data_IF_708763916209
#
_entry.id   IF_708763916209
#
_cell.length_a   1.000
_cell.length_b   1.000
_cell.length_c   1.000
_cell.angle_alpha   90.00
_cell.angle_beta   90.00
_cell.angle_gamma   90.00
#
_symmetry.space_group_name_H-M   'P 1'
#
loop_
_entity.id
_entity.type
_entity.pdbx_description
1 polymer ?
#
# COMPACT_ATOMS: atom_id res chain seq x y z
N UNK A 1 26.32 -10.39 -6.77
CA UNK A 1 27.28 -10.42 -5.81
C UNK A 1 26.51 -9.95 -4.90
N UNK A 2 26.41 -10.42 -3.68
CA UNK A 2 26.13 -10.11 -2.23
C UNK A 2 26.28 -8.41 -2.08
N UNK A 3 25.55 -7.24 -1.53
CA UNK A 3 25.44 -6.39 -1.32
C UNK A 3 26.22 -5.77 -0.17
N UNK A 4 27.34 -4.95 -0.77
CA UNK A 4 28.37 -4.67 0.72
C UNK A 4 27.46 -3.91 1.32
N UNK A 5 28.68 -3.31 2.85
CA UNK A 5 27.80 -2.66 3.65
C UNK A 5 27.58 -0.99 3.23
N UNK A 6 28.54 -0.26 2.40
CA UNK A 6 28.29 0.47 1.59
C UNK A 6 27.12 1.53 0.93
N UNK A 7 26.73 -0.30 0.27
CA UNK A 7 25.97 -0.21 -0.99
C UNK A 7 24.02 -0.27 0.04
N UNK A 8 24.38 -0.57 1.46
CA UNK A 8 22.68 -0.61 2.17
C UNK A 8 23.05 0.53 3.35
N UNK A 9 24.28 1.25 3.27
CA UNK A 9 24.52 2.11 4.66
C UNK A 9 23.82 3.26 4.21
N UNK A 10 22.85 3.96 4.78
CA UNK A 10 22.91 5.23 4.69
C UNK A 10 23.41 6.16 6.42
N UNK A 11 24.43 6.40 5.94
CA UNK A 11 25.61 7.11 6.88
C UNK A 11 24.55 8.23 7.82
N UNK A 12 25.10 8.19 8.96
CA UNK A 12 23.99 9.39 9.70
C UNK A 12 22.33 9.57 10.32
N UNK A 13 21.77 7.95 9.57
CA UNK A 13 20.68 8.00 9.30
C UNK A 13 20.34 6.41 10.32
N UNK A 14 19.31 6.65 11.23
CA UNK A 14 19.70 5.48 12.18
C UNK A 14 18.03 4.80 12.28
N UNK A 15 17.22 4.41 12.33
CA UNK A 15 16.17 3.64 12.44
C UNK A 15 16.07 3.14 14.01
N UNK A 16 15.97 3.58 15.09
CA UNK A 16 15.63 3.85 16.19
C UNK A 16 14.43 2.18 16.58
N UNK A 17 13.63 2.78 16.57
CA UNK A 17 12.63 1.67 16.79
C UNK A 17 10.83 1.95 15.46
N UNK A 18 10.75 0.97 15.47
CA UNK A 18 9.48 0.75 14.50
C UNK A 18 8.50 -0.01 15.46
N UNK A 19 7.25 0.31 15.73
CA UNK A 19 6.14 -0.08 16.56
C UNK A 19 4.53 -0.23 15.74
N UNK A 20 3.81 -0.94 16.25
CA UNK A 20 2.50 -0.83 15.56
C UNK A 20 1.65 -0.35 16.49
N UNK A 21 0.77 0.40 16.26
CA UNK A 21 -0.48 1.00 16.67
C UNK A 21 -1.63 0.29 16.17
N UNK A 22 -2.70 -0.62 16.97
CA UNK A 22 -4.05 -0.78 16.11
C UNK A 22 -3.20 -2.60 16.39
N UNK A 23 -3.69 -3.40 16.21
CA UNK A 23 -3.92 -4.82 16.09
C UNK A 23 -4.13 -5.38 14.47
N UNK A 24 -3.20 -6.23 14.42
CA UNK A 24 -3.06 -6.77 12.59
C UNK A 24 -3.82 -7.58 12.93
N UNK A 25 -5.30 -7.70 12.55
CA UNK A 25 -6.74 -8.38 12.53
C UNK A 25 -7.08 -8.75 10.94
N UNK A 26 -6.78 -9.81 10.03
CA UNK A 26 -7.62 -9.96 9.37
C UNK A 26 -9.25 -10.91 9.44
N UNK A 27 -10.66 -10.21 8.88
CA UNK A 27 -11.55 -11.08 8.80
C UNK A 27 -12.10 -11.33 7.11
N UNK A 28 -13.11 -11.91 7.11
CA UNK A 28 -13.98 -11.72 5.72
C UNK A 28 -15.55 -11.00 6.05
N UNK A 29 -15.62 -10.49 4.59
CA UNK A 29 -17.25 -9.54 5.09
C UNK A 29 -17.10 -10.14 3.50
N UNK A 30 -18.71 -9.52 3.38
CA UNK A 30 -19.63 -9.59 2.47
C UNK A 30 -19.45 -8.02 1.29
N UNK A 31 -19.03 -8.47 -0.12
CA UNK A 31 -18.94 -7.80 -0.63
C UNK A 31 -20.43 -7.63 -1.78
N UNK A 32 -21.09 -7.32 -2.29
CA UNK A 32 -22.44 -7.07 -2.65
C UNK A 32 -21.80 -6.17 -4.02
N UNK A 33 -21.84 -7.34 -5.63
CA UNK A 33 -21.55 -6.46 -6.94
C UNK A 33 -22.97 -6.49 -7.87
N UNK A 34 -23.08 -6.05 -8.82
CA UNK A 34 -24.52 -5.51 -9.70
C UNK A 34 -24.43 -6.59 -10.71
N UNK A 35 -24.63 -7.61 -11.37
CA UNK A 35 -24.81 -8.05 -12.81
C UNK A 35 -25.99 -8.13 -13.62
N UNK A 36 -26.55 -6.57 -13.56
CA UNK A 36 -26.97 -6.70 -15.01
C UNK A 36 -26.33 -6.21 -16.14
N UNK A 37 -25.38 -5.79 -15.87
CA UNK A 37 -24.48 -5.76 -17.65
C UNK A 37 -23.94 -7.41 -18.05
N UNK A 38 -24.10 -7.74 -16.50
CA UNK A 38 -24.03 -9.66 -17.75
C UNK A 38 -25.20 -10.43 -18.07
N UNK A 39 -26.47 -9.83 -18.19
CA UNK A 39 -27.77 -10.37 -18.21
C UNK A 39 -28.08 -9.76 -19.60
N UNK A 40 -28.92 -10.36 -20.81
CA UNK A 40 -29.53 -9.88 -21.62
C UNK A 40 -30.86 -9.22 -21.35
N UNK A 41 -30.68 -8.12 -22.20
CA UNK A 41 -32.14 -7.52 -22.61
C UNK A 41 -32.52 -7.18 -23.49
N UNK A 42 -34.44 -6.93 -23.70
CA UNK A 42 -35.02 -7.21 -24.73
C UNK A 42 -36.20 -5.93 -24.81
N UNK A 43 -36.57 -5.50 -26.26
CA UNK A 43 -37.89 -4.79 -25.93
C UNK A 43 -39.00 -5.11 -25.16
N UNK A 44 -39.04 -6.28 -24.14
CA UNK A 44 -39.94 -6.24 -23.69
C UNK A 44 -39.67 -6.58 -22.36
N UNK A 45 -38.55 -6.22 -21.72
CA UNK A 45 -37.98 -6.65 -21.01
C UNK A 45 -36.54 -5.98 -20.42
N UNK A 46 -37.08 -4.97 -19.95
CA UNK A 46 -36.09 -4.04 -19.45
C UNK A 46 -34.75 -4.49 -18.35
N UNK A 47 -34.42 -3.41 -17.98
CA UNK A 47 -32.50 -3.99 -17.26
C UNK A 47 -33.69 -4.72 -15.52
N UNK A 48 -33.05 -5.74 -14.98
CA UNK A 48 -33.80 -6.17 -14.18
C UNK A 48 -32.94 -5.76 -13.24
N UNK A 49 -33.20 -5.66 -11.95
CA UNK A 49 -31.67 -5.39 -10.80
C UNK A 49 -31.34 -7.11 -10.41
N UNK A 50 -30.20 -7.36 -10.90
CA UNK A 50 -29.51 -8.72 -10.59
C UNK A 50 -28.13 -8.33 -8.86
N UNK A 51 -28.09 -8.44 -8.52
CA UNK A 51 -26.94 -8.77 -7.47
C UNK A 51 -26.51 -10.05 -7.29
N UNK A 52 -25.24 -9.72 -6.40
CA UNK A 52 -24.61 -11.51 -6.05
C UNK A 52 -23.75 -10.37 -4.93
N UNK A 53 -23.52 -11.73 -3.81
CA UNK A 53 -22.09 -11.21 -2.87
C UNK A 53 -21.28 -12.07 -2.77
N UNK A 54 -19.86 -11.94 -2.82
CA UNK A 54 -18.57 -12.68 -2.63
C UNK A 54 -17.92 -12.58 -1.60
N UNK A 55 -17.42 -13.51 -0.73
CA UNK A 55 -16.88 -13.19 0.77
C UNK A 55 -15.26 -12.50 0.38
N UNK A 56 -14.88 -11.69 1.14
CA UNK A 56 -13.92 -10.92 0.17
C UNK A 56 -13.06 -10.74 1.69
N UNK A 57 -11.30 -11.02 1.62
CA UNK A 57 -10.78 -11.21 2.89
C UNK A 57 -11.00 -9.27 3.45
N UNK A 58 -10.24 -9.07 4.22
CA UNK A 58 -10.10 -7.62 4.81
C UNK A 58 -9.20 -7.62 5.99
N UNK A 59 -8.65 -6.59 6.45
CA UNK A 59 -8.53 -5.61 7.79
C UNK A 59 -8.49 -4.89 8.28
N UNK A 60 -8.36 -4.80 10.07
CA UNK A 60 -8.25 -3.86 10.71
C UNK A 60 -7.50 -2.47 10.25
N UNK A 61 -7.81 -1.25 10.00
CA UNK A 61 -6.76 -0.64 10.41
C UNK A 61 -5.66 -0.35 11.38
N UNK A 62 -4.63 0.10 10.94
CA UNK A 62 -3.01 -0.03 11.76
C UNK A 62 -2.53 1.24 11.48
N UNK A 63 -1.60 1.45 12.46
CA UNK A 63 -0.54 2.53 11.95
C UNK A 63 0.91 1.86 12.22
N UNK A 64 2.05 2.07 11.27
CA UNK A 64 3.01 2.32 11.75
C UNK A 64 3.77 3.36 12.26
N UNK A 65 4.48 3.67 13.45
CA UNK A 65 5.05 4.35 13.97
C UNK A 65 6.54 3.94 13.91
N UNK A 66 7.45 4.86 13.19
CA UNK A 66 8.74 4.77 13.08
C UNK A 66 9.67 6.09 14.00
N UNK A 67 10.78 5.21 14.88
CA UNK A 67 11.64 6.67 15.35
C UNK A 67 13.01 6.46 14.62
N UNK A 68 13.20 7.65 13.74
CA UNK A 68 14.46 7.72 12.95
C UNK A 68 15.17 8.83 13.27
N UNK A 69 16.51 8.58 13.19
CA UNK A 69 17.34 10.44 14.19
C UNK A 69 18.32 10.26 12.76
N UNK A 70 18.41 11.34 12.81
CA UNK A 70 19.36 11.80 11.46
C UNK A 70 20.93 12.84 12.41
N UNK A 71 21.60 12.60 11.55
CA UNK A 71 22.52 13.40 11.96
C UNK A 71 23.17 14.49 11.05
N UNK A 72 22.45 15.03 10.35
CA UNK A 72 22.13 15.42 8.91
C UNK A 72 20.72 17.13 9.44
N UNK A 73 21.17 18.01 8.90
CA UNK A 73 19.97 18.90 8.72
C UNK A 73 18.92 19.07 7.92
N UNK A 74 19.34 18.64 6.79
CA UNK A 74 18.41 18.03 5.91
C UNK A 74 18.98 16.73 4.82
N UNK A 75 18.05 15.22 5.15
CA UNK A 75 17.83 14.41 4.82
C UNK A 75 16.79 13.84 3.96
N UNK A 76 16.71 13.21 2.32
CA UNK A 76 15.81 12.66 2.26
C UNK A 76 15.54 11.47 2.04
N UNK A 77 15.30 10.72 3.01
CA UNK A 77 15.00 9.00 2.86
C UNK A 77 13.58 8.20 2.17
N UNK A 78 14.04 6.83 1.74
CA UNK A 78 13.10 6.43 1.40
C UNK A 78 12.68 5.24 3.15
N UNK A 79 11.49 5.31 3.19
CA UNK A 79 11.56 3.86 4.03
C UNK A 79 11.00 2.61 3.60
N UNK A 80 11.70 1.64 3.66
CA UNK A 80 11.07 0.28 3.14
C UNK A 80 10.50 -0.59 3.76
N UNK A 81 9.30 -1.10 3.77
CA UNK A 81 8.18 -1.62 4.64
C UNK A 81 8.10 -3.00 4.09
N UNK A 82 8.53 -4.52 4.79
CA UNK A 82 8.75 -5.49 3.95
C UNK A 82 7.76 -6.59 5.14
N UNK A 83 7.17 -7.43 5.05
CA UNK A 83 6.56 -8.79 5.99
C UNK A 83 7.08 -9.98 5.19
N UNK A 84 7.87 -10.65 6.12
CA UNK A 84 8.47 -11.70 5.84
C UNK A 84 7.89 -12.67 6.48
N UNK A 85 7.51 -14.38 6.28
CA UNK A 85 7.13 -14.86 7.25
C UNK A 85 8.36 -15.44 7.98
N UNK A 86 8.17 -16.20 9.29
CA UNK A 86 9.28 -16.31 10.16
C UNK A 86 9.87 -17.73 9.81
N UNK A 87 8.62 -18.56 10.04
CA UNK A 87 8.57 -20.08 9.66
C UNK A 87 8.14 -20.68 8.16
N UNK A 88 8.75 -21.59 7.91
CA UNK A 88 7.54 -22.53 6.97
C UNK A 88 6.47 -23.30 7.66
N UNK A 89 5.81 -24.04 6.92
CA UNK A 89 4.40 -24.77 7.00
C UNK A 89 4.90 -26.38 7.95
N UNK A 90 6.42 -26.09 8.31
CA UNK A 90 6.72 -27.34 8.96
C UNK A 90 7.34 -26.65 10.46
N UNK A 91 6.92 -25.32 10.78
CA UNK A 91 7.45 -24.63 12.09
C UNK A 91 9.20 -24.48 11.85
N UNK A 92 9.76 -24.70 10.79
CA UNK A 92 11.20 -24.20 10.74
C UNK A 92 11.26 -23.00 10.42
N UNK A 93 12.83 -22.49 11.08
CA UNK A 93 12.56 -20.75 10.96
C UNK A 93 13.40 -20.58 9.61
N UNK A 94 13.17 -19.75 9.30
CA UNK A 94 13.56 -18.90 7.79
C UNK A 94 14.89 -18.46 8.31
N UNK A 95 16.52 -19.05 7.39
CA UNK A 95 17.59 -18.04 7.08
C UNK A 95 16.87 -16.52 6.51
N UNK A 96 17.74 -16.00 7.28
CA UNK A 96 17.45 -14.47 5.93
C UNK A 96 17.44 -14.72 4.55
N UNK A 97 18.39 -15.74 3.61
CA UNK A 97 18.85 -15.64 2.92
C UNK A 97 17.58 -16.47 1.62
N UNK A 98 16.60 -17.38 2.77
CA UNK A 98 15.39 -18.03 1.90
C UNK A 98 14.28 -17.19 2.31
N UNK A 99 14.46 -16.27 3.70
CA UNK A 99 13.49 -15.35 4.14
C UNK A 99 13.47 -14.43 3.14
N UNK A 100 14.47 -13.96 2.54
CA UNK A 100 14.05 -12.20 2.11
C UNK A 100 13.50 -12.55 0.27
N UNK A 101 13.35 -13.39 -0.21
CA UNK A 101 12.26 -14.34 -1.20
C UNK A 101 10.81 -14.47 -0.99
N UNK A 102 10.81 -14.35 0.47
CA UNK A 102 9.23 -14.77 0.53
C UNK A 102 8.53 -13.25 1.11
N UNK A 103 9.48 -12.38 1.59
CA UNK A 103 9.05 -11.06 2.12
C UNK A 103 8.14 -10.34 1.01
N UNK A 104 6.64 -9.89 1.48
CA UNK A 104 6.31 -9.31 0.66
C UNK A 104 6.55 -7.58 1.05
N UNK A 105 6.51 -6.76 0.12
CA UNK A 105 6.06 -5.24 0.17
C UNK A 105 5.40 -4.91 0.50
N UNK A 106 5.10 -4.46 1.71
CA UNK A 106 4.06 -3.42 2.87
C UNK A 106 3.82 -2.13 2.49
N UNK A 107 4.63 -1.34 2.43
CA UNK A 107 4.80 0.17 2.38
C UNK A 107 6.35 0.35 1.36
N UNK A 108 6.32 1.49 0.75
CA UNK A 108 7.59 2.16 0.23
C UNK A 108 6.77 3.84 0.15
N UNK A 109 7.38 4.53 1.08
CA UNK A 109 7.22 6.12 0.90
C UNK A 109 8.29 6.84 1.50
N UNK A 110 8.41 7.62 0.28
CA UNK A 110 9.49 9.15 0.93
C UNK A 110 9.23 9.66 1.81
N UNK A 111 10.48 10.51 2.66
CA UNK A 111 10.31 10.91 3.99
C UNK A 111 11.36 11.94 4.17
N UNK A 112 11.22 13.74 4.28
CA UNK A 112 12.45 14.33 4.58
C UNK A 112 12.33 14.10 6.32
N UNK A 113 13.81 13.84 6.70
CA UNK A 113 14.07 13.81 7.89
C UNK A 113 15.05 15.24 8.24
N UNK A 114 14.83 15.59 9.47
CA UNK A 114 15.52 16.77 10.22
C UNK A 114 16.53 16.32 10.74
N UNK A 115 17.23 16.86 11.42
CA UNK A 115 18.45 16.49 12.24
C UNK A 115 17.67 16.36 13.45
N UNK A 116 17.99 15.39 14.55
CA UNK A 116 17.88 14.81 15.20
C UNK A 116 16.49 13.82 15.31
N UNK A 117 15.69 13.49 15.92
CA UNK A 117 14.74 12.64 16.29
C UNK A 117 13.65 13.03 15.77
N UNK A 118 13.30 12.06 14.53
CA UNK A 118 12.02 12.11 14.20
C UNK A 118 10.91 10.85 13.78
N UNK A 119 9.85 11.72 13.98
CA UNK A 119 8.62 10.37 14.55
C UNK A 119 7.97 10.49 13.65
N UNK A 120 7.69 9.61 12.76
CA UNK A 120 7.15 9.54 11.36
C UNK A 120 6.19 8.29 11.82
N UNK A 121 4.98 8.71 11.35
CA UNK A 121 3.34 7.86 12.10
C UNK A 121 3.06 7.52 10.71
N UNK A 122 2.53 6.55 9.74
CA UNK A 122 1.63 6.34 8.30
C UNK A 122 0.90 5.19 8.64
N UNK A 123 0.05 5.54 8.03
CA UNK A 123 -1.44 4.45 8.63
C UNK A 123 -1.66 3.54 7.17
N UNK A 124 -1.85 2.61 7.58
CA UNK A 124 -2.18 0.90 6.86
C UNK A 124 -2.84 1.49 5.17
N UNK A 125 -4.05 2.48 5.42
CA UNK A 125 -4.61 2.94 4.47
C UNK A 125 -4.11 3.82 3.22
N UNK A 126 -2.43 4.39 3.98
CA UNK A 126 -1.75 5.15 2.87
C UNK A 126 -1.02 4.25 2.19
N UNK A 127 -0.45 3.05 2.33
CA UNK A 127 0.04 2.42 1.58
C UNK A 127 0.41 2.58 0.28
N UNK A 128 2.15 2.86 -0.73
CA UNK A 128 1.82 2.69 -1.70
C UNK A 128 1.75 1.49 -2.32
N UNK A 129 1.84 0.64 -2.03
CA UNK A 129 1.48 -0.49 -2.99
C UNK A 129 -0.46 -1.09 -3.00
N UNK A 130 -0.97 -0.32 -2.28
CA UNK A 130 -2.52 -0.97 -2.77
C UNK A 130 -3.33 0.30 -2.89
N UNK A 131 -4.60 0.37 -3.50
CA UNK A 131 -5.54 0.97 -3.65
C UNK A 131 -6.91 0.66 -3.04
N UNK A 132 -7.49 1.63 -2.45
CA UNK A 132 -8.77 1.62 -2.23
C UNK A 132 -9.69 1.02 -3.46
N UNK A 133 -10.78 0.50 -2.65
CA UNK A 133 -11.97 -0.42 -3.50
C UNK A 133 -12.56 0.22 -4.63
N UNK A 134 -12.93 -0.04 -5.70
CA UNK A 134 -13.10 0.61 -7.06
C UNK A 134 -14.47 0.91 -6.98
N UNK A 135 -15.15 2.19 -7.14
CA UNK A 135 -16.73 2.51 -7.14
C UNK A 135 -17.43 1.37 -7.61
N UNK A 136 -18.45 1.54 -7.62
CA UNK A 136 -19.46 0.45 -8.80
C UNK A 136 -19.89 0.86 -9.85
N UNK A 137 -19.79 0.22 -10.75
CA UNK A 137 -20.29 1.05 -12.11
C UNK A 137 -21.84 1.94 -11.84
N UNK A 138 -23.05 1.52 -11.12
CA UNK A 138 -23.94 1.85 -10.60
C UNK A 138 -23.36 3.20 -10.56
N UNK A 139 -22.76 3.62 -9.08
CA UNK A 139 -22.07 4.83 -8.69
C UNK A 139 -21.37 5.72 -9.47
N UNK A 140 -20.98 5.64 -10.67
CA UNK A 140 -19.83 6.16 -11.35
C UNK A 140 -21.36 6.84 -12.51
N UNK A 141 -21.54 5.78 -12.57
CA UNK A 141 -23.40 6.80 -13.88
C UNK A 141 -23.94 7.43 -13.19
N UNK A 142 -24.29 7.35 -12.08
CA UNK A 142 -25.38 8.27 -10.75
C UNK A 142 -24.53 9.40 -10.70
N UNK A 143 -23.53 9.14 -10.61
CA UNK A 143 -22.66 10.60 -9.92
C UNK A 143 -22.16 11.21 -11.15
N UNK A 144 -22.00 10.66 -12.33
CA UNK A 144 -22.01 11.29 -14.01
C UNK A 144 -23.44 12.00 -14.37
N UNK A 145 -23.98 11.46 -14.21
CA UNK A 145 -25.68 11.94 -14.63
C UNK A 145 -26.26 13.08 -13.97
N UNK A 146 -25.83 13.40 -12.62
CA UNK A 146 -26.23 14.32 -11.29
C UNK A 146 -25.42 15.60 -11.79
N UNK A 147 -23.98 15.16 -12.14
CA UNK A 147 -23.19 16.54 -12.82
C UNK A 147 -23.65 16.97 -13.42
N UNK A 148 -24.09 16.51 -14.56
CA UNK A 148 -24.70 16.69 -16.44
C UNK A 148 -25.67 17.27 -15.88
N UNK A 149 -26.77 16.71 -14.87
CA UNK A 149 -28.09 17.52 -14.98
C UNK A 149 -28.42 18.79 -14.37
N UNK A 150 -27.05 18.91 -13.31
CA UNK A 150 -26.88 20.02 -12.12
C UNK A 150 -25.91 21.13 -12.93
N UNK A 151 -25.36 20.82 -13.80
CA UNK A 151 -23.89 21.34 -14.87
C UNK A 151 -23.32 21.79 -14.06
N UNK A 152 -22.93 21.16 -12.74
CA UNK A 152 -21.46 21.35 -12.29
C UNK A 152 -20.52 20.12 -12.66
N UNK A 153 -18.99 20.66 -12.51
CA UNK A 153 -17.68 19.02 -12.23
C UNK A 153 -18.23 18.21 -12.16
N UNK A 154 -17.79 17.22 -12.46
CA UNK A 154 -17.75 15.68 -11.75
C UNK A 154 -16.24 15.77 -11.27
N UNK A 155 -16.01 15.55 -9.46
CA UNK A 155 -15.82 15.46 -8.74
C UNK A 155 -15.45 13.87 -8.58
N UNK A 156 -13.74 12.75 -9.13
CA UNK A 156 -13.82 11.90 -8.75
C UNK A 156 -11.91 11.37 -8.11
N UNK A 157 -11.89 12.91 -7.46
CA UNK A 157 -10.50 12.72 -7.23
C UNK A 157 -10.70 11.88 -5.94
N UNK A 158 -11.68 11.83 -5.24
CA UNK A 158 -11.41 10.35 -4.00
C UNK A 158 -11.05 9.34 -4.97
N UNK A 159 -11.14 9.05 -5.91
CA UNK A 159 -10.85 7.37 -6.28
C UNK A 159 -9.22 7.55 -7.30
N UNK A 160 -9.30 5.96 -6.86
CA UNK A 160 -7.73 6.16 -6.88
C UNK A 160 -7.80 5.43 -8.10
N UNK A 161 -6.36 4.74 -8.74
CA UNK A 161 -5.96 4.15 -9.73
C UNK A 161 -6.83 2.75 -9.61
N UNK A 162 -7.17 2.22 -10.48
CA UNK A 162 -7.59 0.59 -10.32
C UNK A 162 -6.24 -0.37 -10.29
N UNK A 163 -4.63 0.11 -10.28
CA UNK A 163 -3.62 -0.83 -10.45
C UNK A 163 -3.13 -0.50 -9.13
N UNK A 164 -3.21 -1.41 -8.50
CA UNK A 164 -2.29 -1.60 -7.17
C UNK A 164 -3.01 -3.35 -6.12
N UNK A 165 -2.18 -3.69 -5.42
CA UNK A 165 -2.91 -4.91 -4.20
C UNK A 165 -4.55 -3.85 -4.05
N UNK A 166 -5.63 -4.66 -4.02
CA UNK A 166 -6.66 -4.20 -3.01
C UNK A 166 -6.09 -3.91 -1.70
N UNK A 167 -6.59 -2.84 -0.83
CA UNK A 167 -5.88 -2.30 0.18
C UNK A 167 -6.58 -3.36 1.45
N UNK A 168 -7.56 -3.66 1.55
CA UNK A 168 -7.98 -5.10 2.11
C UNK A 168 -7.19 -6.51 2.23
N UNK A 169 -6.13 -6.42 1.11
CA UNK A 169 -5.33 -7.44 1.10
C UNK A 169 -3.97 -7.07 1.16
N UNK A 170 -3.43 -5.88 1.88
CA UNK A 170 -2.34 -5.90 2.38
C UNK A 170 -1.56 -6.78 3.31
N UNK A 171 -2.63 -7.27 4.47
CA UNK A 171 -2.10 -8.48 5.34
C UNK A 171 -2.70 -9.87 4.61
N UNK A 172 -2.02 -10.75 5.13
CA UNK A 172 -1.87 -11.73 4.66
C UNK A 172 -2.91 -12.37 5.81
N UNK A 173 -3.90 -13.44 5.10
CA UNK A 173 -5.47 -14.09 6.13
C UNK A 173 -4.61 -14.20 7.98
N UNK A 174 -3.06 -14.94 7.76
CA UNK A 174 -2.77 -15.78 8.58
C UNK A 174 -3.59 -16.62 9.35
N UNK A 175 -3.70 -16.82 10.81
CA UNK A 175 -4.13 -18.19 11.34
C UNK A 175 -5.09 -17.82 12.28
N UNK A 176 -6.08 -18.01 13.15
CA UNK A 176 -6.69 -17.51 13.95
C UNK A 176 -6.15 -18.06 15.82
N UNK A 177 -5.31 -18.49 15.63
CA UNK A 177 -4.01 -18.73 16.75
C UNK A 177 -3.06 -17.73 16.59
N UNK A 178 -2.81 -16.72 15.62
CA UNK A 178 -2.05 -15.67 15.13
C UNK A 178 -0.75 -16.40 14.58
N UNK A 179 -0.65 -15.89 13.41
CA UNK A 179 1.07 -16.45 13.17
C UNK A 179 1.65 -15.49 13.01
N UNK A 180 2.86 -15.81 13.20
CA UNK A 180 4.47 -14.60 13.21
C UNK A 180 4.78 -14.61 12.03
N UNK A 181 5.35 -13.35 11.73
CA UNK A 181 6.14 -12.90 11.15
C UNK A 181 7.31 -11.58 11.65
N UNK A 182 8.27 -11.78 10.59
CA UNK A 182 9.60 -10.64 10.64
C UNK A 182 8.97 -9.15 9.87
N UNK A 183 8.66 -8.22 10.52
CA UNK A 183 8.73 -6.80 9.82
C UNK A 183 9.81 -6.35 9.62
N UNK A 184 10.61 -6.04 8.27
CA UNK A 184 11.80 -5.81 7.68
C UNK A 184 12.06 -4.63 7.12
N UNK A 185 12.02 -3.69 8.15
CA UNK A 185 12.27 -2.08 7.68
C UNK A 185 14.04 -1.49 7.25
N UNK A 186 13.78 -1.01 6.34
CA UNK A 186 15.07 -0.44 5.57
C UNK A 186 15.08 1.23 5.41
N UNK A 187 15.74 1.56 5.96
CA UNK A 187 15.87 3.27 5.41
C UNK A 187 16.74 3.82 4.48
N UNK A 188 16.87 4.08 3.16
CA UNK A 188 17.85 3.92 2.35
C UNK A 188 17.93 5.58 1.59
N UNK A 189 18.67 6.44 1.38
CA UNK A 189 18.87 8.01 0.70
C UNK A 189 17.63 7.62 -0.48
N UNK A 190 17.28 9.07 -0.32
CA UNK A 190 16.85 9.25 -1.36
C UNK A 190 16.97 10.15 -2.19
N UNK A 191 18.04 10.74 -1.90
CA UNK A 191 19.19 11.91 -2.59
C UNK A 191 19.30 11.39 -4.40
N UNK A 192 19.17 10.76 -5.02
CA UNK A 192 19.13 10.23 -6.10
C UNK A 192 17.75 9.53 -6.94
N UNK A 193 16.68 9.74 -6.11
CA UNK A 193 15.36 9.36 -6.65
C UNK A 193 14.71 10.73 -6.93
N UNK A 194 14.14 10.44 -8.77
CA UNK A 194 13.80 11.48 -9.34
C UNK A 194 12.22 11.69 -8.79
N UNK A 195 12.11 13.15 -8.15
CA UNK A 195 10.74 13.52 -7.57
C UNK A 195 10.19 13.37 -6.23
N UNK A 196 11.50 13.04 -5.47
CA UNK A 196 11.22 12.73 -3.96
C UNK A 196 10.39 13.58 -3.22
N UNK A 197 10.12 15.11 -3.49
CA UNK A 197 9.50 16.12 -3.03
C UNK A 197 8.15 16.11 -3.28
N UNK A 198 7.71 15.75 -4.37
CA UNK A 198 6.46 15.87 -4.62
C UNK A 198 5.77 14.47 -4.21
N UNK A 199 6.50 12.97 -4.05
CA UNK A 199 6.04 12.05 -3.79
C UNK A 199 6.15 12.23 -1.72
N UNK A 200 6.86 12.94 -1.48
CA UNK A 200 6.79 12.77 -0.27
C UNK A 200 5.53 14.17 0.33
N UNK A 201 4.62 15.10 -0.76
CA UNK A 201 3.89 16.13 -0.59
C UNK A 201 2.42 15.09 -1.27
N UNK A 202 2.72 14.00 -1.81
CA UNK A 202 1.55 13.51 -2.34
C UNK A 202 1.02 12.15 -1.48
N UNK A 203 -0.30 12.05 -1.43
CA UNK A 203 -0.91 10.85 -0.61
C UNK A 203 -0.94 9.84 -1.86
N UNK A 204 0.50 9.74 -2.96
CA UNK A 204 -0.21 8.47 -3.83
C UNK A 204 -0.17 7.57 -3.44
N UNK A 205 -1.29 6.72 -4.09
CA UNK A 205 -1.14 5.12 -4.19
C UNK A 205 -0.55 4.16 -5.28
N UNK A 206 -0.54 2.91 -4.74
CA UNK A 206 0.10 1.94 -5.74
C UNK A 206 1.56 2.43 -6.44
N UNK A 207 1.99 3.78 -6.32
CA UNK A 207 3.05 4.02 -6.79
C UNK A 207 4.41 2.87 -6.56
N UNK A 208 4.49 2.02 -5.76
CA UNK A 208 5.34 0.75 -5.38
C UNK A 208 5.54 -0.09 -6.49
N UNK A 209 4.83 -0.60 -7.15
CA UNK A 209 4.54 -1.22 -8.39
C UNK A 209 4.15 -1.23 -9.67
N UNK A 210 2.91 0.37 -9.47
CA UNK A 210 2.11 0.77 -10.40
C UNK A 210 2.80 1.93 -11.42
N UNK A 211 3.89 2.33 -10.72
CA UNK A 211 4.56 3.59 -10.68
C UNK A 211 3.77 4.77 -11.02
N UNK A 212 4.19 6.13 -11.72
CA UNK A 212 3.57 7.01 -11.74
C UNK A 212 3.16 7.11 -13.10
N UNK A 213 1.74 7.91 -13.26
CA UNK A 213 1.30 8.10 -14.56
C UNK A 213 1.81 8.81 -15.23
N UNK A 214 2.46 8.84 -16.43
CA UNK A 214 2.82 10.11 -17.20
C UNK A 214 4.36 10.36 -16.61
N UNK A 215 5.08 9.62 -15.51
CA UNK A 215 6.56 10.12 -15.14
C UNK A 215 7.05 8.77 -14.68
N UNK A 216 8.73 8.88 -14.88
CA UNK A 216 9.56 7.77 -14.43
C UNK A 216 9.88 6.69 -13.66
N UNK A 217 9.53 5.98 -13.16
CA UNK A 217 9.52 4.92 -11.84
C UNK A 217 10.48 5.88 -11.03
N UNK A 218 9.77 5.80 -9.70
CA UNK A 218 10.34 7.04 -8.88
C UNK A 218 11.32 6.65 -7.84
N UNK A 219 12.02 5.05 -7.68
CA UNK A 219 12.54 4.97 -7.09
C UNK A 219 14.02 4.17 -7.70
N UNK A 220 15.37 4.80 -7.68
CA UNK A 220 16.49 4.25 -8.59
C UNK A 220 17.16 2.85 -8.05
N UNK A 221 16.97 2.55 -6.92
CA UNK A 221 16.97 1.30 -6.74
C UNK A 221 16.43 -0.15 -7.36
N UNK A 222 17.04 -0.72 -7.48
CA UNK A 222 16.16 -2.07 -7.86
C UNK A 222 14.64 -2.45 -6.85
N UNK A 223 14.37 -3.36 -8.01
CA UNK A 223 12.87 -3.67 -7.33
C UNK A 223 12.92 -4.51 -6.40
N UNK A 224 12.59 -4.68 -5.40
CA UNK A 224 12.60 -5.65 -4.02
C UNK A 224 14.02 -5.23 -2.79
#
# INVERSE_FOLDING_TARGET
>A
PPYTKEQISFPGVHLKSTTIEGQLETYFEDFEFDLKMAVDTSETVGLVDVSTYVSRLNHKEFAYNFEISSDSGEAHAVVRVFLCPRRDNNGIIFTFEEGRFKCIEMDKFWTKLNAGDNHIKRKSSQSAVTTPDIPSFSKLIHDADAAVASGSELHLEEFDRSCGIPNRMLLPKGTTQGMEFALVVAVTDASEDSQHDSLEATEAHAHAQCGVIGETYPDHQPMG
#
